data_IF_589615382477
#
_entry.id   IF_589615382477
#
_cell.length_a   1.000
_cell.length_b   1.000
_cell.length_c   1.000
_cell.angle_alpha   90.00
_cell.angle_beta   90.00
_cell.angle_gamma   90.00
#
_symmetry.space_group_name_H-M   'P 1'
#
loop_
_entity.id
_entity.type
_entity.pdbx_description
1 polymer ?
#
# COMPACT_ATOMS: atom_id res chain seq x y z
N UNK A 1 -6.01 -16.72 -9.71
CA UNK A 1 -5.75 -15.73 -9.25
C UNK A 1 -5.90 -15.21 -8.23
N UNK A 2 -4.77 -14.93 -7.35
CA UNK A 2 -4.92 -14.12 -6.12
C UNK A 2 -5.85 -13.00 -5.98
N UNK A 3 -6.19 -12.91 -4.95
CA UNK A 3 -7.09 -11.17 -4.88
C UNK A 3 -6.86 -11.01 -3.35
N UNK A 4 -6.16 -11.74 -2.94
CA UNK A 4 -5.26 -11.30 -1.39
C UNK A 4 -3.75 -11.91 -1.26
N UNK A 5 -3.39 -11.53 0.10
CA UNK A 5 -1.85 -11.42 0.22
C UNK A 5 -1.83 -11.49 1.58
N UNK A 6 -1.25 -12.59 2.46
CA UNK A 6 -0.71 -12.07 3.69
C UNK A 6 0.60 -11.97 4.53
N UNK A 7 0.64 -10.91 4.77
CA UNK A 7 2.11 -10.36 5.10
C UNK A 7 2.15 -10.43 6.76
N UNK A 8 3.31 -11.14 6.66
CA UNK A 8 3.70 -10.86 8.18
C UNK A 8 4.49 -9.78 8.96
N UNK A 9 3.95 -9.07 10.23
CA UNK A 9 4.81 -7.63 10.30
C UNK A 9 5.88 -7.93 11.09
N UNK A 10 6.90 -7.45 11.37
CA UNK A 10 7.95 -7.38 12.08
C UNK A 10 7.61 -7.17 13.47
N UNK A 11 6.61 -6.15 13.25
CA UNK A 11 6.39 -5.55 14.73
C UNK A 11 4.76 -5.49 15.00
N UNK A 12 4.61 -5.88 16.13
CA UNK A 12 3.11 -5.92 15.86
C UNK A 12 2.06 -4.86 15.92
N UNK A 13 1.15 -4.62 15.69
CA UNK A 13 0.05 -3.63 15.94
C UNK A 13 -0.76 -3.89 16.85
N UNK A 14 -1.58 -3.11 17.44
CA UNK A 14 -2.46 -2.82 18.32
C UNK A 14 -3.89 -2.37 17.54
N UNK A 15 -4.82 -3.23 17.24
CA UNK A 15 -5.59 -2.54 16.20
C UNK A 15 -7.37 -3.17 17.25
N UNK A 16 -7.80 -1.80 17.44
CA UNK A 16 -8.98 -2.52 18.26
C UNK A 16 -9.07 -3.16 19.46
N UNK A 17 -7.65 -2.78 20.46
CA UNK A 17 -7.58 -3.67 22.07
C UNK A 17 -6.85 -5.10 21.56
N UNK A 18 -6.73 -5.57 20.20
CA UNK A 18 -5.72 -6.45 19.60
C UNK A 18 -4.47 -6.41 19.33
N UNK A 19 -4.04 -7.61 19.60
CA UNK A 19 -2.68 -7.59 18.98
C UNK A 19 -2.63 -7.84 17.59
N UNK A 20 -2.10 -7.74 16.46
CA UNK A 20 -2.29 -7.89 15.50
C UNK A 20 -0.77 -8.19 14.62
N UNK A 21 -0.43 -9.68 14.19
CA UNK A 21 0.88 -9.61 13.65
C UNK A 21 1.02 -10.29 12.05
N UNK A 22 -0.31 -9.97 11.12
CA UNK A 22 -0.16 -10.26 9.78
C UNK A 22 -1.28 -9.35 9.91
N UNK A 23 -1.17 -8.83 8.40
CA UNK A 23 -1.97 -8.15 7.68
C UNK A 23 -2.71 -8.61 6.65
N UNK A 24 -3.65 -8.95 6.21
CA UNK A 24 -4.33 -9.43 5.06
C UNK A 24 -4.31 -8.27 3.75
N UNK A 25 -3.92 -8.34 2.31
CA UNK A 25 -3.68 -7.04 1.66
C UNK A 25 -4.76 -7.48 0.41
N UNK A 26 -5.41 -6.90 0.18
CA UNK A 26 -6.76 -7.28 -0.77
C UNK A 26 -6.40 -6.62 -2.31
N UNK A 27 -6.81 -6.89 -3.77
CA UNK A 27 -6.46 -5.70 -4.54
C UNK A 27 -7.16 -4.54 -4.64
N UNK A 28 -6.85 -3.61 -5.35
CA UNK A 28 -7.33 -2.12 -5.28
C UNK A 28 -8.14 -2.10 -6.03
N UNK A 29 -9.06 -1.12 -6.30
CA UNK A 29 -10.01 -1.04 -7.40
C UNK A 29 -9.73 0.75 -7.73
N UNK A 30 -10.09 0.62 -9.13
CA UNK A 30 -10.17 2.64 -9.47
C UNK A 30 -10.99 3.49 -8.24
N UNK A 31 -11.82 2.64 -7.69
CA UNK A 31 -12.63 3.02 -6.56
C UNK A 31 -12.16 3.69 -5.45
N UNK A 32 -11.26 2.78 -4.78
CA UNK A 32 -10.19 2.47 -3.87
C UNK A 32 -9.25 3.63 -3.84
N UNK A 33 -8.95 4.09 -5.57
CA UNK A 33 -8.13 5.13 -5.12
C UNK A 33 -8.45 6.45 -5.18
N UNK A 34 -9.20 6.59 -5.71
CA UNK A 34 -10.38 7.68 -6.19
C UNK A 34 -10.76 7.60 -4.45
N UNK A 35 -11.44 6.80 -3.86
CA UNK A 35 -11.48 7.47 -2.10
C UNK A 35 -10.26 7.72 -1.24
N UNK A 36 -9.10 7.45 -2.08
CA UNK A 36 -8.07 7.38 -1.10
C UNK A 36 -7.44 8.70 -1.35
N UNK A 37 -8.04 9.68 -2.39
CA UNK A 37 -7.82 10.95 -3.33
C UNK A 37 -8.48 11.80 -2.23
N UNK A 38 -10.02 10.96 -2.13
CA UNK A 38 -10.71 12.17 -1.76
C UNK A 38 -10.68 12.34 -0.17
N UNK A 39 -9.97 10.81 0.59
CA UNK A 39 -9.77 11.41 1.92
C UNK A 39 -8.72 11.83 2.15
N UNK A 40 -7.42 12.13 1.49
CA UNK A 40 -6.31 13.03 1.36
C UNK A 40 -6.81 14.72 1.15
N UNK A 41 -7.54 14.69 0.71
CA UNK A 41 -8.44 16.15 -0.11
C UNK A 41 -9.27 16.60 1.21
N UNK A 42 -10.38 15.61 1.80
CA UNK A 42 -10.56 16.37 3.38
C UNK A 42 -9.39 16.23 4.96
N UNK A 43 -8.50 16.08 4.38
CA UNK A 43 -7.16 15.73 5.36
C UNK A 43 -6.29 17.10 5.02
N UNK A 44 -6.68 17.73 3.61
CA UNK A 44 -5.61 19.09 3.35
C UNK A 44 -4.28 18.73 3.12
N UNK A 45 -4.29 17.27 2.26
CA UNK A 45 -3.02 16.51 2.24
C UNK A 45 -2.58 15.99 0.73
N UNK A 46 -3.83 16.51 -0.06
CA UNK A 46 -3.75 15.72 -1.25
C UNK A 46 -2.87 16.23 -2.36
N UNK A 47 -1.91 17.50 -1.98
CA UNK A 47 -0.43 17.47 -2.81
C UNK A 47 0.64 16.34 -2.29
N UNK A 48 0.47 15.52 -0.93
CA UNK A 48 1.45 14.89 -0.45
C UNK A 48 1.19 13.29 -1.27
N UNK A 49 1.84 12.97 -2.23
CA UNK A 49 1.51 11.80 -2.36
C UNK A 49 1.77 10.63 -1.58
N UNK A 50 2.36 10.58 -0.25
CA UNK A 50 2.60 9.93 0.39
C UNK A 50 1.37 9.35 1.38
N UNK A 51 0.97 10.92 1.46
CA UNK A 51 -0.29 10.53 2.25
C UNK A 51 -1.30 9.68 1.54
N UNK A 52 -1.38 10.09 0.35
CA UNK A 52 -2.51 10.10 -0.84
C UNK A 52 -2.58 8.17 -1.01
N UNK A 53 -1.06 7.35 -1.09
CA UNK A 53 -0.68 6.52 -0.58
C UNK A 53 -1.21 5.46 0.22
N UNK A 54 -0.96 6.38 1.47
CA UNK A 54 -1.08 5.60 2.62
C UNK A 54 -2.22 5.71 2.76
N UNK A 55 -3.60 6.75 1.99
CA UNK A 55 -4.91 6.05 2.16
C UNK A 55 -5.16 4.73 1.82
N UNK A 56 -4.55 4.72 0.56
CA UNK A 56 -4.79 3.61 -0.52
C UNK A 56 -4.40 2.34 0.35
N UNK A 57 -3.39 2.59 1.04
CA UNK A 57 -2.85 1.29 1.80
C UNK A 57 -3.24 0.72 3.04
N UNK A 58 -4.17 1.96 3.89
CA UNK A 58 -4.87 1.95 5.05
C UNK A 58 -6.60 0.74 3.81
N UNK A 59 -6.63 1.25 2.90
CA UNK A 59 -8.09 0.59 2.53
C UNK A 59 -7.71 -0.72 2.01
N UNK A 60 -6.62 -1.52 1.50
CA UNK A 60 -6.98 -2.93 0.71
C UNK A 60 -5.96 -3.75 2.45
N UNK A 61 -5.54 -3.12 3.22
CA UNK A 61 -5.14 -3.95 4.68
C UNK A 61 -6.18 -3.69 5.57
N UNK A 62 -6.95 -2.41 5.65
CA UNK A 62 -8.38 -2.77 6.58
C UNK A 62 -7.98 -2.09 7.82
N UNK A 63 -6.42 -1.35 7.65
CA UNK A 63 -6.40 -0.38 8.50
C UNK A 63 -6.84 1.52 8.46
N UNK A 64 -6.60 1.74 9.78
CA UNK A 64 -6.68 3.12 9.63
C UNK A 64 -5.67 3.86 9.00
N UNK A 65 -5.90 5.08 8.39
CA UNK A 65 -4.29 6.03 8.24
C UNK A 65 -4.33 6.19 9.03
N UNK A 66 -4.69 6.35 10.76
CA UNK A 66 -3.58 6.34 11.62
C UNK A 66 -2.67 5.25 12.31
N UNK A 67 -3.28 3.69 11.68
CA UNK A 67 -2.61 2.67 12.25
C UNK A 67 -1.49 2.66 11.66
N UNK A 68 -1.70 3.09 10.05
CA UNK A 68 -0.61 3.21 8.87
C UNK A 68 0.79 4.46 9.36
N UNK A 69 0.64 5.05 10.00
CA UNK A 69 1.64 6.07 10.44
C UNK A 69 2.36 5.49 11.37
N UNK A 70 2.00 4.35 11.74
CA UNK A 70 2.35 3.54 13.23
C UNK A 70 3.43 2.72 12.57
N UNK A 71 3.28 2.25 11.75
CA UNK A 71 3.82 0.78 10.76
C UNK A 71 5.26 1.09 10.85
N UNK A 72 6.03 0.22 11.04
CA UNK A 72 7.23 0.30 10.58
C UNK A 72 8.00 0.61 9.08
N UNK A 73 8.65 1.14 8.30
CA UNK A 73 8.42 1.42 7.52
C UNK A 73 9.14 0.29 6.19
N UNK A 74 9.31 -1.11 6.87
CA UNK A 74 9.87 -2.07 6.45
C UNK A 74 8.60 -3.15 6.11
N UNK A 75 7.53 -2.45 7.43
CA UNK A 75 6.10 -3.22 6.90
C UNK A 75 5.30 -2.77 6.07
N UNK A 76 5.56 -1.50 5.94
CA UNK A 76 4.76 -0.41 4.97
C UNK A 76 5.42 -0.94 3.64
N UNK A 77 6.41 -1.45 3.20
CA UNK A 77 6.92 -1.95 2.16
C UNK A 77 6.28 -3.24 1.54
N UNK A 78 6.29 -4.22 2.63
CA UNK A 78 5.51 -5.06 2.30
C UNK A 78 4.39 -5.18 2.06
N UNK A 79 3.60 -4.07 2.26
CA UNK A 79 2.22 -3.95 1.90
C UNK A 79 2.25 -3.55 0.65
N UNK A 80 3.05 -2.41 0.63
CA UNK A 80 3.13 -1.97 -0.67
C UNK A 80 3.68 -2.68 -2.16
N UNK A 81 4.77 -3.88 -1.84
CA UNK A 81 4.88 -4.59 -2.41
C UNK A 81 3.21 -6.19 -2.93
N UNK A 82 3.17 -6.29 -1.87
CA UNK A 82 2.15 -7.33 -1.75
C UNK A 82 1.00 -6.32 -3.02
N UNK A 83 0.78 -5.09 -2.57
CA UNK A 83 -0.10 -4.78 -3.46
C UNK A 83 0.28 -4.71 -4.44
N UNK A 84 1.13 -4.12 -4.94
CA UNK A 84 1.68 -4.29 -6.76
C UNK A 84 1.57 -5.95 -7.16
N UNK A 85 2.09 -6.72 -6.47
CA UNK A 85 1.98 -7.98 -7.11
C UNK A 85 0.78 -8.11 -7.14
N UNK A 86 -0.59 -7.74 -6.26
CA UNK A 86 -1.89 -8.23 -6.67
C UNK A 86 -2.33 -7.63 -7.43
N UNK A 87 -1.99 -6.59 -7.76
CA UNK A 87 -2.62 -5.58 -9.41
C UNK A 87 -1.92 -6.24 -10.49
N UNK A 88 -1.13 -6.66 -10.55
CA UNK A 88 -0.26 -7.43 -11.80
C UNK A 88 0.73 -6.92 -12.02
N UNK A 89 1.29 -5.40 -10.92
CA UNK A 89 2.66 -5.01 -11.93
C UNK A 89 3.88 -5.89 -11.81
N UNK A 90 4.77 -5.69 -12.49
CA UNK A 90 6.31 -6.12 -12.88
C UNK A 90 6.88 -6.12 -11.55
N UNK A 91 7.73 -6.82 -11.47
CA UNK A 91 8.74 -6.80 -10.03
C UNK A 91 9.94 -5.76 -10.86
N UNK A 92 10.53 -5.34 -9.69
CA UNK A 92 11.25 -3.95 -10.15
C UNK A 92 12.20 -4.47 -10.73
N UNK A 93 12.61 -5.79 -10.63
CA UNK A 93 14.49 -5.70 -11.15
C UNK A 93 14.26 -6.23 -13.01
N UNK A 94 12.70 -6.38 -13.28
CA UNK A 94 12.73 -6.22 -14.45
C UNK A 94 13.02 -5.24 -15.32
N UNK A 95 13.80 -4.45 -15.09
CA UNK A 95 13.95 -3.23 -15.65
C UNK A 95 14.44 -2.94 -16.14
N UNK A 96 14.85 -3.22 -16.65
CA UNK A 96 15.11 -2.71 -17.34
C UNK A 96 15.21 -2.09 -17.82
N UNK A 97 15.39 -2.26 -17.46
CA UNK A 97 14.99 -1.52 -18.51
C UNK A 97 14.84 -1.38 -19.20
N UNK A 98 14.73 -1.07 -19.17
CA UNK A 98 14.19 -0.37 -19.42
C UNK A 98 15.08 0.33 -20.08
N UNK A 99 14.31 0.22 -20.10
CA UNK A 99 14.38 1.15 -20.64
C UNK A 99 14.34 1.75 -21.10
N UNK A 100 14.22 1.94 -21.22
CA UNK A 100 13.89 2.22 -21.98
C UNK A 100 14.69 2.83 -21.57
N UNK A 101 14.12 2.61 -22.00
CA UNK A 101 14.53 3.54 -21.90
C UNK A 101 14.58 4.09 -22.41
N UNK A 102 15.04 4.62 -22.54
CA UNK A 102 15.20 5.27 -22.67
C UNK A 102 15.15 5.23 -22.60
N UNK A 103 15.58 5.27 -22.43
CA UNK A 103 15.59 5.95 -22.64
C UNK A 103 15.61 6.24 -22.59
N UNK A 104 16.19 6.74 -23.15
CA UNK A 104 15.82 6.96 -22.70
C UNK A 104 16.29 6.78 -22.91
N UNK A 105 16.57 7.19 -23.39
CA UNK A 105 15.92 7.11 -23.57
C UNK A 105 16.06 7.30 -23.10
#
# INVERSE_FOLDING_TARGET
>A
MENKKTIQLTEPLEVAGKTVTEIEVRRSTIGDEEEAMQQAVRMKRSQNPLTVEMCLMARVSGLTYDKIRTMHGQDYTAIRAALNELNGAEPPAQDDENPTTPSGN
#
